data_IF_883627284049
#
_entry.id   IF_883627284049
#
_cell.length_a   1.000
_cell.length_b   1.000
_cell.length_c   1.000
_cell.angle_alpha   90.00
_cell.angle_beta   90.00
_cell.angle_gamma   90.00
#
_symmetry.space_group_name_H-M   'P 1'
#
loop_
_entity.id
_entity.type
_entity.pdbx_description
1 polymer ?
#
# COMPACT_ATOMS: atom_id res chain seq x y z
N UNK A 1 -9.52 -36.86 -14.48
CA UNK A 1 -9.30 -35.45 -14.87
C UNK A 1 -7.98 -34.87 -13.84
N UNK A 2 -6.90 -34.33 -14.63
CA UNK A 2 -6.13 -33.68 -14.12
C UNK A 2 -6.30 -32.80 -13.13
N UNK A 3 -6.30 -33.32 -11.67
CA UNK A 3 -6.76 -32.60 -10.71
C UNK A 3 -5.83 -30.64 -10.45
N UNK A 4 -6.82 -29.96 -11.19
CA UNK A 4 -5.68 -28.45 -11.19
C UNK A 4 -5.25 -28.53 -10.18
N UNK A 5 -3.76 -28.40 -9.75
CA UNK A 5 -3.01 -28.01 -8.95
C UNK A 5 -3.44 -26.61 -8.25
N UNK A 6 -3.85 -26.50 -7.23
CA UNK A 6 -4.57 -24.58 -6.85
C UNK A 6 -3.28 -24.35 -6.08
N UNK A 7 -2.24 -25.05 -5.79
CA UNK A 7 -1.47 -24.46 -4.77
C UNK A 7 0.15 -24.17 -6.17
N UNK A 8 -0.23 -24.57 -7.38
CA UNK A 8 1.14 -24.16 -8.16
C UNK A 8 -0.04 -22.86 -8.84
N UNK A 9 -1.39 -22.86 -9.41
CA UNK A 9 -2.04 -22.03 -10.36
C UNK A 9 -2.34 -21.29 -9.66
N UNK A 10 -2.40 -20.66 -8.43
CA UNK A 10 -3.21 -19.59 -7.85
C UNK A 10 -2.28 -18.22 -7.56
N UNK A 11 -0.39 -19.11 -7.21
CA UNK A 11 0.48 -18.11 -6.83
C UNK A 11 1.26 -17.56 -8.40
N UNK A 12 0.90 -18.78 -9.52
CA UNK A 12 1.40 -18.57 -10.58
C UNK A 12 0.78 -17.74 -11.38
N UNK A 13 -1.20 -17.21 -11.25
CA UNK A 13 -1.63 -16.65 -11.52
C UNK A 13 -1.31 -15.02 -10.83
N UNK A 14 -1.31 -14.79 -9.10
CA UNK A 14 -0.51 -13.75 -8.69
C UNK A 14 0.68 -13.25 -9.14
N UNK A 15 1.54 -13.61 -9.45
CA UNK A 15 3.00 -13.31 -9.89
C UNK A 15 2.83 -12.81 -11.40
N UNK A 16 1.95 -13.78 -12.23
CA UNK A 16 1.76 -13.23 -13.70
C UNK A 16 0.85 -12.02 -13.23
N UNK A 17 -0.14 -11.94 -12.94
CA UNK A 17 -1.04 -10.53 -12.67
C UNK A 17 -0.27 -9.45 -12.30
N UNK A 18 0.77 -9.59 -11.26
CA UNK A 18 1.49 -8.94 -10.16
C UNK A 18 2.81 -8.31 -11.30
N UNK A 19 3.23 -9.45 -12.18
CA UNK A 19 4.44 -8.76 -13.36
C UNK A 19 3.41 -7.78 -14.33
N UNK A 20 2.43 -8.27 -15.00
CA UNK A 20 1.53 -7.41 -15.94
C UNK A 20 1.34 -6.15 -15.19
N UNK A 21 1.18 -5.85 -14.45
CA UNK A 21 0.84 -4.63 -13.29
C UNK A 21 2.40 -3.91 -13.33
N UNK A 22 3.47 -4.46 -12.73
CA UNK A 22 4.59 -3.68 -12.94
C UNK A 22 4.77 -3.59 -14.05
N UNK A 23 4.83 -3.92 -14.99
CA UNK A 23 5.14 -3.60 -16.78
C UNK A 23 4.43 -2.37 -16.83
N UNK A 24 2.78 -2.68 -16.63
CA UNK A 24 2.46 -1.39 -16.95
C UNK A 24 2.76 0.08 -16.00
N UNK A 25 2.86 -0.09 -15.08
CA UNK A 25 3.32 1.10 -14.23
C UNK A 25 4.75 1.54 -14.64
N UNK A 26 5.69 0.45 -15.00
CA UNK A 26 7.16 0.58 -15.91
C UNK A 26 6.92 1.73 -17.07
N UNK A 27 5.90 1.33 -17.86
CA UNK A 27 5.25 2.08 -19.05
C UNK A 27 5.07 3.72 -19.03
N UNK A 28 4.42 3.44 -17.89
CA UNK A 28 4.01 4.92 -17.16
C UNK A 28 4.85 5.81 -16.54
N UNK A 29 5.49 4.93 -15.81
CA UNK A 29 6.87 6.14 -15.28
C UNK A 29 7.57 6.28 -16.48
N UNK A 30 8.02 5.34 -17.56
CA UNK A 30 8.97 6.02 -18.50
C UNK A 30 8.40 7.12 -19.41
N UNK A 31 7.37 7.19 -20.08
CA UNK A 31 6.47 8.19 -20.52
C UNK A 31 6.33 9.51 -19.23
N UNK A 32 6.38 9.48 -18.01
CA UNK A 32 5.74 10.68 -17.42
C UNK A 32 6.46 10.79 -16.12
N UNK A 33 7.61 10.03 -15.93
CA UNK A 33 8.75 9.92 -15.02
C UNK A 33 7.89 10.67 -13.48
N UNK A 34 7.19 10.14 -13.16
CA UNK A 34 6.46 10.24 -11.68
C UNK A 34 7.16 9.65 -11.24
N UNK A 35 7.63 10.15 -10.22
CA UNK A 35 8.45 9.27 -8.94
C UNK A 35 7.88 7.98 -8.20
N UNK A 36 6.19 8.10 -7.92
CA UNK A 36 5.29 7.51 -7.04
C UNK A 36 5.18 6.18 -7.83
N UNK A 37 5.07 6.41 -9.44
CA UNK A 37 4.98 5.33 -10.99
C UNK A 37 6.49 4.30 -10.57
N UNK A 38 7.01 4.94 -10.62
CA UNK A 38 8.41 3.64 -10.41
C UNK A 38 8.64 3.29 -9.11
N UNK A 39 7.82 3.64 -7.58
CA UNK A 39 8.10 3.35 -6.78
C UNK A 39 6.87 2.44 -6.72
N UNK A 40 5.94 2.74 -7.06
CA UNK A 40 4.60 1.46 -7.39
C UNK A 40 5.02 0.37 -8.12
N UNK A 41 5.83 0.77 -9.15
CA UNK A 41 6.88 -0.58 -9.82
C UNK A 41 7.32 -1.42 -8.93
N UNK A 42 8.62 -0.73 -8.43
CA UNK A 42 9.28 -1.69 -7.63
C UNK A 42 8.33 -2.18 -6.65
N UNK A 43 7.43 -1.95 -6.00
CA UNK A 43 6.39 -2.38 -4.98
C UNK A 43 5.82 -3.71 -5.78
N UNK A 44 5.33 -3.45 -6.98
CA UNK A 44 4.59 -4.77 -7.70
C UNK A 44 5.83 -5.69 -8.22
N UNK A 45 6.72 -5.41 -8.58
CA UNK A 45 7.65 -6.17 -9.22
C UNK A 45 8.32 -7.13 -7.77
N UNK A 46 8.36 -6.57 -7.16
CA UNK A 46 8.58 -7.87 -5.04
C UNK A 46 7.28 -8.57 -5.28
N UNK A 47 6.24 -8.31 -5.42
CA UNK A 47 5.33 -9.22 -5.18
C UNK A 47 5.12 -9.64 -6.26
N UNK A 48 5.55 -9.86 -7.48
CA UNK A 48 5.66 -10.45 -8.10
C UNK A 48 6.93 -11.72 -8.23
N UNK A 49 7.38 -11.12 -7.69
CA UNK A 49 8.82 -11.87 -7.55
C UNK A 49 8.29 -13.03 -6.17
N UNK A 50 7.72 -12.54 -5.04
CA UNK A 50 7.46 -13.11 -3.51
C UNK A 50 6.39 -14.50 -4.73
N UNK A 51 5.47 -14.52 -5.20
CA UNK A 51 4.94 -15.22 -6.00
C UNK A 51 4.81 -16.20 -6.91
N UNK A 52 6.27 -15.42 -7.58
CA UNK A 52 6.97 -16.79 -8.28
C UNK A 52 7.52 -17.50 -7.52
N UNK A 53 8.38 -17.16 -6.67
CA UNK A 53 8.32 -17.85 -5.92
C UNK A 53 7.78 -18.90 -5.29
N UNK A 54 6.75 -18.41 -4.81
CA UNK A 54 5.52 -19.90 -4.31
C UNK A 54 5.48 -20.70 -4.90
N UNK A 55 5.44 -20.28 -6.67
CA UNK A 55 4.54 -20.96 -7.80
C UNK A 55 5.89 -21.38 -8.13
N UNK A 56 6.98 -21.54 -7.72
CA UNK A 56 8.10 -22.43 -8.02
C UNK A 56 8.65 -23.60 -7.42
N UNK A 57 8.22 -23.03 -5.69
CA UNK A 57 8.01 -23.75 -4.83
C UNK A 57 6.82 -25.14 -4.43
N UNK A 58 5.85 -24.68 -5.27
CA UNK A 58 5.12 -25.60 -5.46
C UNK A 58 4.94 -26.47 -6.64
N UNK A 59 6.02 -26.48 -7.46
CA UNK A 59 6.67 -27.14 -8.89
C UNK A 59 7.65 -27.91 -8.24
N UNK A 60 8.13 -27.19 -7.44
CA UNK A 60 9.94 -27.95 -7.76
C UNK A 60 10.36 -28.37 -6.07
N UNK A 61 9.76 -28.12 -5.28
CA UNK A 61 10.28 -27.96 -3.45
C UNK A 61 10.17 -26.64 -3.06
N UNK A 62 10.11 -26.30 -1.79
CA UNK A 62 11.27 -25.50 -0.99
C UNK A 62 12.52 -25.81 -1.24
N UNK A 63 13.41 -24.74 -0.98
CA UNK A 63 14.35 -24.00 -1.06
C UNK A 63 14.94 -22.93 -0.43
N UNK A 64 16.03 -23.05 0.18
CA UNK A 64 17.00 -21.85 0.96
C UNK A 64 16.44 -20.39 -0.15
N UNK A 65 16.76 -20.75 -1.16
CA UNK A 65 16.77 -19.19 -2.08
C UNK A 65 15.24 -18.60 -2.73
N UNK A 66 14.46 -19.95 -2.74
CA UNK A 66 12.92 -19.45 -2.88
C UNK A 66 12.49 -19.14 -1.71
N UNK A 67 13.34 -19.65 -0.29
CA UNK A 67 12.58 -19.01 0.82
C UNK A 67 12.89 -17.40 1.34
N UNK A 68 14.02 -17.01 0.85
CA UNK A 68 14.90 -15.87 1.52
C UNK A 68 14.37 -14.98 0.21
N UNK A 69 14.13 -15.54 -0.96
CA UNK A 69 13.32 -14.50 -1.92
C UNK A 69 11.88 -14.29 -1.42
N UNK A 70 11.26 -14.78 -0.79
CA UNK A 70 9.67 -15.11 -0.63
C UNK A 70 9.60 -14.07 0.54
N UNK A 71 10.81 -13.96 1.67
CA UNK A 71 10.76 -13.82 2.46
C UNK A 71 10.83 -11.98 2.34
N UNK A 72 12.05 -11.87 1.96
CA UNK A 72 12.67 -10.42 1.59
C UNK A 72 11.52 -9.78 0.82
N UNK A 73 11.05 -10.30 -0.82
CA UNK A 73 10.12 -9.40 -1.24
C UNK A 73 8.76 -9.61 -0.86
N UNK A 74 8.01 -10.79 -0.23
CA UNK A 74 6.61 -10.83 -0.35
C UNK A 74 6.45 -10.18 1.51
N UNK A 75 7.21 -10.49 2.42
CA UNK A 75 6.56 -10.53 3.70
C UNK A 75 7.28 -9.51 4.17
N UNK A 76 8.58 -8.77 3.66
CA UNK A 76 9.10 -7.51 4.04
C UNK A 76 8.91 -6.40 3.11
N UNK A 77 9.25 -6.30 1.98
CA UNK A 77 9.34 -5.38 1.19
C UNK A 77 8.24 -4.35 0.13
N UNK A 78 7.18 -5.80 -0.08
CA UNK A 78 6.17 -5.73 -0.89
C UNK A 78 5.14 -4.31 -0.03
N UNK A 79 4.54 -4.37 1.31
CA UNK A 79 3.89 -3.19 1.40
C UNK A 79 4.54 -2.15 1.75
N UNK A 80 5.91 -2.06 1.91
CA UNK A 80 6.42 -0.55 2.53
C UNK A 80 6.96 0.17 1.32
N UNK A 81 7.30 -0.54 0.35
CA UNK A 81 7.38 0.22 -1.46
C UNK A 81 6.10 0.69 -2.20
N UNK A 82 4.88 -0.27 -1.25
CA UNK A 82 3.62 0.21 -2.05
C UNK A 82 2.96 1.35 -1.50
N UNK A 83 3.26 1.49 0.03
CA UNK A 83 2.51 2.45 0.92
C UNK A 83 3.36 3.69 0.52
N UNK A 84 5.17 3.40 0.15
CA UNK A 84 5.93 4.76 -0.26
C UNK A 84 5.46 5.22 -1.16
N UNK A 85 5.15 4.83 -2.39
CA UNK A 85 4.46 5.17 -3.84
C UNK A 85 2.88 6.23 -3.61
N UNK A 86 2.58 5.99 -2.18
CA UNK A 86 1.48 6.53 -2.32
C UNK A 86 1.82 7.48 -1.38
N UNK A 87 2.79 7.83 -0.63
CA UNK A 87 3.52 8.85 0.13
C UNK A 87 3.94 10.00 -0.89
N UNK A 88 4.48 9.54 -1.92
CA UNK A 88 4.94 10.34 -3.18
C UNK A 88 3.71 10.66 -4.31
N UNK A 89 2.70 10.23 -4.13
CA UNK A 89 1.11 10.86 -5.32
C UNK A 89 0.75 11.84 -4.12
N UNK A 90 0.90 11.62 -2.58
CA UNK A 90 0.10 12.39 -1.84
C UNK A 90 1.34 13.58 -1.07
N UNK A 91 2.75 13.95 -1.50
CA UNK A 91 3.27 14.53 -1.12
C UNK A 91 2.99 15.71 -0.97
N UNK A 92 2.20 16.67 -2.11
CA UNK A 92 1.90 17.78 -1.49
C UNK A 92 0.55 18.01 -1.32
N UNK A 93 0.52 17.22 0.25
CA UNK A 93 -0.76 17.24 0.50
C UNK A 93 -0.86 17.35 1.98
N UNK A 94 -2.00 17.51 2.66
CA UNK A 94 -1.76 17.27 4.19
C UNK A 94 -1.62 16.22 4.63
N UNK A 95 -1.75 15.11 3.83
CA UNK A 95 -1.53 13.49 3.73
C UNK A 95 -0.30 13.38 4.59
N UNK A 96 0.44 13.62 4.58
CA UNK A 96 2.15 13.61 5.71
C UNK A 96 1.33 13.33 6.85
N UNK A 97 0.33 13.64 7.38
CA UNK A 97 0.34 14.02 9.30
C UNK A 97 -0.62 12.06 9.29
N UNK A 98 -1.20 12.03 8.45
CA UNK A 98 -1.84 10.59 8.17
C UNK A 98 -0.52 9.95 8.17
N UNK A 99 0.59 9.91 7.36
CA UNK A 99 1.53 9.16 7.17
C UNK A 99 2.53 9.04 8.50
N UNK A 100 2.37 9.95 8.93
CA UNK A 100 3.14 10.35 10.37
C UNK A 100 2.59 9.44 11.56
N UNK A 101 1.53 9.09 11.61
CA UNK A 101 0.32 8.34 12.47
C UNK A 101 1.02 7.03 11.90
N UNK A 102 0.77 6.40 11.09
CA UNK A 102 1.23 5.61 10.15
C UNK A 102 2.36 5.17 10.56
N UNK A 103 3.58 5.62 10.75
CA UNK A 103 4.49 5.21 10.98
C UNK A 103 4.82 5.27 12.23
N UNK A 104 4.07 6.06 13.15
CA UNK A 104 3.89 6.09 14.84
C UNK A 104 3.69 4.67 15.25
N UNK A 105 2.03 4.34 14.33
CA UNK A 105 1.60 3.03 14.42
C UNK A 105 2.51 2.11 14.41
N UNK A 106 3.23 1.50 13.15
CA UNK A 106 3.94 0.46 12.95
C UNK A 106 4.99 0.55 13.74
N UNK A 107 5.84 1.46 14.89
CA UNK A 107 6.30 1.52 15.27
C UNK A 107 6.16 1.04 16.84
N UNK A 108 5.24 1.62 17.24
CA UNK A 108 4.39 1.09 18.40
C UNK A 108 3.88 -0.09 18.23
N UNK A 109 3.37 -1.01 17.25
CA UNK A 109 2.53 -2.51 17.12
C UNK A 109 3.98 -3.64 17.10
N UNK A 110 5.02 -2.75 16.37
CA UNK A 110 6.58 -3.91 16.12
C UNK A 110 6.71 -3.67 17.69
N UNK A 111 7.09 -2.68 18.76
CA UNK A 111 7.56 -2.54 19.83
C UNK A 111 6.50 -3.66 20.78
N UNK A 112 5.53 -3.72 20.56
CA UNK A 112 4.22 -4.99 21.36
C UNK A 112 4.29 -5.94 21.20
N UNK A 113 4.65 -5.97 19.35
CA UNK A 113 4.69 -7.23 19.03
C UNK A 113 6.38 -8.05 19.50
N UNK A 114 7.17 -6.92 19.86
CA UNK A 114 8.37 -7.74 20.17
C UNK A 114 8.61 -8.30 22.06
N UNK A 115 7.27 -7.56 22.49
CA UNK A 115 6.95 -8.02 23.84
C UNK A 115 6.85 -9.53 24.05
N UNK A 116 6.54 -10.23 22.51
CA UNK A 116 6.07 -11.66 23.02
C UNK A 116 7.44 -12.42 22.82
N UNK A 117 8.80 -12.31 21.82
CA UNK A 117 9.57 -12.44 21.79
C UNK A 117 10.70 -12.99 23.06
N UNK A 118 11.12 -14.24 23.44
CA UNK A 118 12.13 -14.27 24.67
C UNK A 118 13.23 -13.13 24.69
N UNK A 119 13.50 -12.47 25.93
CA UNK A 119 14.35 -11.23 26.07
C UNK A 119 15.44 -11.40 25.41
N UNK A 120 16.06 -12.63 25.22
CA UNK A 120 17.59 -13.02 25.00
C UNK A 120 17.62 -12.95 23.47
N UNK A 121 16.32 -12.43 22.77
CA UNK A 121 16.48 -12.54 20.97
C UNK A 121 16.99 -11.52 20.76
N UNK A 122 16.00 -10.05 22.04
CA UNK A 122 16.52 -8.77 20.58
C UNK A 122 16.90 -7.53 21.37
N UNK A 123 16.91 -7.93 23.01
CA UNK A 123 17.55 -7.08 23.70
C UNK A 123 16.85 -5.68 23.77
N UNK A 124 17.88 -4.37 22.75
CA UNK A 124 17.05 -2.94 23.06
C UNK A 124 16.94 -2.80 21.04
N UNK A 125 16.87 -3.56 20.44
CA UNK A 125 16.42 -3.24 18.96
C UNK A 125 14.62 -2.67 19.12
N UNK A 126 14.07 -3.47 19.52
CA UNK A 126 12.34 -2.90 19.84
C UNK A 126 12.59 -1.35 19.91
N UNK A 127 12.56 -1.04 21.16
CA UNK A 127 12.72 0.27 21.69
C UNK A 127 13.74 1.46 20.86
N UNK A 128 14.73 0.88 20.14
CA UNK A 128 15.33 1.21 18.99
C UNK A 128 14.34 1.72 17.99
N UNK A 129 13.97 0.65 17.43
CA UNK A 129 13.17 0.72 16.68
C UNK A 129 12.04 1.91 16.83
N UNK A 130 11.25 1.47 17.80
CA UNK A 130 10.02 2.49 18.21
C UNK A 130 10.49 3.97 18.22
N UNK A 131 11.97 4.26 19.06
CA UNK A 131 11.97 5.56 18.61
C UNK A 131 12.31 6.30 17.56
N UNK A 132 12.88 5.66 16.84
CA UNK A 132 13.35 5.79 15.44
C UNK A 132 11.76 6.05 14.42
N UNK A 133 10.80 5.50 14.86
CA UNK A 133 9.75 5.63 14.33
C UNK A 133 8.82 6.68 14.65
N UNK A 134 9.58 6.95 16.24
CA UNK A 134 8.61 8.48 16.49
C UNK A 134 9.15 9.36 16.17
N UNK A 135 10.43 9.45 15.96
CA UNK A 135 11.16 10.88 15.40
C UNK A 135 11.18 11.33 13.84
N UNK A 136 11.09 9.95 13.25
CA UNK A 136 10.69 9.86 11.98
C UNK A 136 9.62 10.62 11.37
N UNK A 137 8.03 10.47 12.15
CA UNK A 137 6.55 10.93 12.52
C UNK A 137 6.42 12.32 12.77
N UNK A 138 7.65 12.49 14.08
CA UNK A 138 7.42 13.98 13.95
C UNK A 138 8.05 14.76 13.38
N UNK A 139 9.30 14.32 12.62
CA UNK A 139 10.05 14.67 11.39
C UNK A 139 8.62 14.98 10.19
N UNK A 140 8.36 13.31 10.01
CA UNK A 140 7.12 14.05 8.89
C UNK A 140 6.52 15.09 9.07
N UNK A 141 5.57 14.77 10.38
CA UNK A 141 4.45 15.82 10.83
C UNK A 141 5.06 17.20 10.36
N UNK A 142 6.51 17.67 11.36
CA UNK A 142 6.76 18.96 11.07
C UNK A 142 7.15 19.38 9.50
N UNK A 143 8.06 18.65 8.62
CA UNK A 143 8.28 19.10 7.34
C UNK A 143 6.13 19.18 7.00
N UNK A 144 5.65 18.79 7.13
CA UNK A 144 3.48 18.56 6.69
C UNK A 144 3.60 19.94 6.67
N UNK A 145 3.91 20.30 8.29
CA UNK A 145 3.15 21.65 8.64
C UNK A 145 3.84 23.06 7.91
N UNK A 146 4.87 22.78 7.63
CA UNK A 146 5.71 23.52 6.85
C UNK A 146 5.69 23.81 5.21
N UNK A 147 4.46 22.48 5.08
CA UNK A 147 3.94 22.59 3.46
C UNK A 147 5.14 22.34 2.67
N UNK A 148 6.18 21.76 3.09
CA UNK A 148 7.64 21.29 2.37
C UNK A 148 7.42 19.95 1.76
N UNK A 149 7.92 19.58 0.77
CA UNK A 149 7.63 18.65 -0.07
C UNK A 149 8.99 17.48 0.25
N UNK A 150 9.12 17.67 1.21
CA UNK A 150 10.43 17.06 1.39
C UNK A 150 10.36 15.85 2.01
N UNK A 151 9.22 15.97 2.90
CA UNK A 151 9.19 14.22 4.13
C UNK A 151 8.83 13.14 3.28
N UNK A 152 7.85 12.82 1.86
CA UNK A 152 8.06 11.83 1.02
C UNK A 152 9.76 11.26 0.77
N UNK A 153 10.68 12.36 0.83
CA UNK A 153 12.38 11.40 0.46
C UNK A 153 12.42 10.97 1.81
N UNK A 154 12.27 11.83 3.58
CA UNK A 154 12.51 10.82 4.20
C UNK A 154 11.71 9.70 4.80
N UNK A 155 10.56 9.04 4.16
CA UNK A 155 9.98 8.38 4.40
C UNK A 155 9.99 7.14 2.96
N UNK A 156 11.06 7.45 2.35
CA UNK A 156 12.18 6.75 1.04
C UNK A 156 13.26 6.47 1.90
N UNK A 157 14.03 7.41 2.24
CA UNK A 157 15.28 7.12 2.91
C UNK A 157 15.38 5.95 4.47
N UNK A 158 14.17 5.98 4.61
CA UNK A 158 13.48 5.32 5.73
C UNK A 158 13.56 3.63 5.13
N UNK A 159 12.65 3.35 4.18
CA UNK A 159 12.13 2.32 3.58
C UNK A 159 13.19 1.94 2.57
N UNK A 160 13.80 2.55 1.89
CA UNK A 160 15.11 2.26 1.26
C UNK A 160 16.22 1.92 2.61
N UNK A 161 16.49 2.55 3.27
CA UNK A 161 17.56 2.21 4.71
C UNK A 161 16.90 0.60 5.16
N UNK A 162 15.36 0.37 5.47
CA UNK A 162 15.13 -0.28 6.06
C UNK A 162 15.45 -1.81 5.55
N UNK A 163 14.87 -1.78 3.81
CA UNK A 163 15.75 -2.27 2.90
C UNK A 163 16.60 -3.31 2.68
N UNK A 164 17.81 -1.93 2.60
CA UNK A 164 19.09 -2.34 2.88
C UNK A 164 19.84 -3.30 4.03
N UNK A 165 19.64 -2.18 5.14
CA UNK A 165 19.26 -3.38 6.47
C UNK A 165 19.16 -4.68 6.38
N UNK A 166 17.84 -5.02 5.76
CA UNK A 166 17.13 -6.65 5.68
C UNK A 166 18.12 -7.23 4.74
N UNK A 167 18.30 -7.21 3.60
CA UNK A 167 19.79 -7.43 3.03
C UNK A 167 20.81 -8.09 3.66
N UNK A 168 21.23 -6.90 4.42
CA UNK A 168 22.92 -7.47 5.10
C UNK A 168 22.60 -8.21 6.40
N UNK A 169 21.29 -7.62 7.16
CA UNK A 169 20.94 -9.07 8.28
C UNK A 169 21.07 -10.41 7.56
N UNK A 170 20.16 -10.49 6.35
CA UNK A 170 19.64 -11.53 5.72
C UNK A 170 20.93 -12.50 5.49
N UNK A 171 22.14 -11.93 4.53
CA UNK A 171 23.51 -12.34 4.25
C UNK A 171 23.89 -12.96 5.49
N UNK A 172 23.96 -12.09 6.33
CA UNK A 172 24.86 -12.50 7.74
C UNK A 172 23.72 -13.59 8.40
N UNK A 173 22.68 -14.40 8.13
CA UNK A 173 22.27 -15.38 9.17
C UNK A 173 22.60 -16.53 8.21
N UNK A 174 22.77 -17.63 9.07
CA UNK A 174 22.48 -18.87 8.45
C UNK A 174 20.87 -19.53 9.03
N UNK A 175 20.01 -19.62 8.33
CA UNK A 175 19.21 -20.74 8.55
C UNK A 175 19.25 -22.02 8.67
N UNK A 176 18.62 -22.57 9.81
CA UNK A 176 18.61 -23.99 10.02
C UNK A 176 18.28 -24.64 8.83
N UNK A 177 18.54 -25.76 8.96
CA UNK A 177 18.72 -27.03 8.10
C UNK A 177 16.92 -26.91 7.86
N UNK A 178 16.09 -27.45 7.27
CA UNK A 178 16.51 -27.63 5.74
C UNK A 178 16.46 -25.74 4.57
N UNK A 179 16.82 -25.10 5.76
CA UNK A 179 16.94 -23.94 5.00
C UNK A 179 15.65 -22.68 4.77
N UNK A 180 14.32 -23.68 5.23
CA UNK A 180 13.32 -22.99 4.78
C UNK A 180 12.59 -23.69 6.14
N UNK A 181 11.29 -23.35 6.44
CA UNK A 181 10.07 -23.56 6.90
C UNK A 181 8.77 -23.57 6.48
N UNK A 182 8.14 -24.46 6.59
CA UNK A 182 6.62 -24.45 6.01
C UNK A 182 5.51 -24.63 7.07
N UNK A 183 4.26 -24.38 6.90
CA UNK A 183 3.08 -24.65 7.64
C UNK A 183 2.92 -26.04 7.15
N UNK A 184 2.83 -27.27 8.70
CA UNK A 184 2.52 -28.99 8.52
C UNK A 184 1.61 -28.87 7.75
N UNK A 185 0.23 -28.17 7.64
CA UNK A 185 -1.13 -28.29 7.47
C UNK A 185 -1.44 -28.23 5.94
N UNK A 186 -0.25 -26.87 5.62
CA UNK A 186 -0.85 -25.79 4.22
C UNK A 186 0.19 -25.75 3.30
N UNK A 187 1.60 -26.27 4.13
CA UNK A 187 2.62 -26.18 2.95
C UNK A 187 3.25 -25.18 3.13
N UNK A 188 2.61 -23.35 3.47
CA UNK A 188 2.90 -22.67 3.42
C UNK A 188 3.91 -21.91 3.86
N UNK A 189 5.13 -20.84 3.24
CA UNK A 189 6.30 -20.77 4.18
C UNK A 189 5.83 -19.92 5.20
N UNK A 190 6.30 -19.80 6.30
CA UNK A 190 5.91 -19.46 7.82
C UNK A 190 8.17 -18.64 8.37
N UNK A 191 7.29 -17.85 8.88
CA UNK A 191 8.58 -17.07 9.43
C UNK A 191 9.43 -17.76 10.44
N UNK A 192 8.84 -19.13 10.67
CA UNK A 192 9.69 -19.48 12.33
C UNK A 192 11.47 -19.37 12.29
N UNK A 193 11.81 -20.12 11.33
CA UNK A 193 13.56 -19.91 10.72
C UNK A 193 14.01 -18.59 11.09
N UNK A 194 13.33 -17.59 10.98
CA UNK A 194 13.94 -16.23 10.47
C UNK A 194 13.93 -15.53 11.78
N UNK A 195 15.66 -15.41 11.99
CA UNK A 195 15.92 -14.52 13.08
C UNK A 195 15.02 -13.34 13.94
N UNK A 196 14.89 -12.82 15.12
CA UNK A 196 14.00 -11.82 15.71
C UNK A 196 13.96 -10.75 14.91
N UNK A 197 15.57 -10.47 14.83
CA UNK A 197 16.31 -8.87 14.29
C UNK A 197 15.62 -8.76 13.23
N UNK A 198 15.32 -9.54 12.23
CA UNK A 198 14.73 -9.67 10.79
C UNK A 198 13.23 -9.39 10.58
N UNK A 199 12.73 -10.49 11.34
CA UNK A 199 11.00 -10.43 11.66
C UNK A 199 10.95 -9.35 12.02
N UNK A 200 11.39 -8.43 13.05
CA UNK A 200 10.85 -7.08 13.35
C UNK A 200 10.38 -6.09 12.30
N UNK A 201 11.66 -6.33 11.24
CA UNK A 201 11.42 -5.22 10.22
C UNK A 201 10.09 -5.38 9.41
N UNK A 202 9.30 -6.52 9.71
CA UNK A 202 8.36 -7.20 8.81
C UNK A 202 6.85 -6.17 9.03
N UNK A 203 6.80 -6.07 9.96
CA UNK A 203 5.93 -5.07 10.64
C UNK A 203 5.97 -3.68 10.47
N UNK A 204 7.43 -2.86 10.78
CA UNK A 204 7.64 -1.76 10.62
C UNK A 204 7.03 -1.30 9.07
N UNK A 205 7.98 -2.42 8.21
CA UNK A 205 7.82 -1.95 6.67
C UNK A 205 6.12 -1.94 6.27
N UNK A 206 5.38 -3.34 6.59
CA UNK A 206 3.93 -3.82 6.38
C UNK A 206 2.96 -2.55 7.22
N UNK A 207 3.03 -2.23 8.14
CA UNK A 207 1.95 -1.50 9.07
C UNK A 207 1.77 -0.09 8.48
N UNK A 208 3.03 0.27 8.76
CA UNK A 208 3.55 1.44 7.79
C UNK A 208 2.68 1.56 6.14
N UNK A 209 3.28 1.11 5.47
CA UNK A 209 3.00 0.71 4.32
C UNK A 209 1.49 0.53 3.61
N UNK A 210 0.64 -0.56 4.60
CA UNK A 210 -0.48 -1.18 4.38
C UNK A 210 -1.47 -0.17 4.89
N UNK A 211 -0.93 1.01 6.07
CA UNK A 211 -1.95 1.57 5.87
C UNK A 211 -2.15 2.95 5.33
N UNK A 212 -0.51 3.37 4.62
CA UNK A 212 -0.44 4.00 4.17
C UNK A 212 -0.96 4.16 2.54
N UNK A 213 -1.17 2.71 2.00
CA UNK A 213 -1.76 2.63 0.92
C UNK A 213 -3.42 2.38 0.79
N UNK A 214 -3.72 1.73 2.21
CA UNK A 214 -5.48 2.16 2.40
C UNK A 214 -5.63 3.30 2.88
N UNK A 215 -4.98 3.85 3.62
CA UNK A 215 -5.65 5.35 4.11
C UNK A 215 -5.71 6.05 2.76
N UNK A 216 -4.49 6.07 2.21
CA UNK A 216 -4.30 6.96 0.90
C UNK A 216 -4.97 6.76 0.07
N UNK A 217 -5.61 5.97 -0.20
CA UNK A 217 -6.42 5.47 -1.52
C UNK A 217 -8.45 5.98 -0.92
N UNK A 218 -8.75 6.03 0.56
CA UNK A 218 -9.71 6.42 1.15
C UNK A 218 -9.52 8.05 1.48
N UNK A 219 -8.29 8.61 1.75
CA UNK A 219 -8.26 10.03 1.17
C UNK A 219 -8.67 10.35 -0.27
N UNK A 220 -7.87 9.52 -1.40
CA UNK A 220 -7.79 10.15 -2.45
C UNK A 220 -9.36 10.00 -2.94
N UNK A 221 -10.38 8.88 -2.20
CA UNK A 221 -11.37 8.71 -2.69
C UNK A 221 -12.84 9.76 -1.89
N UNK A 222 -12.03 10.26 -0.76
CA UNK A 222 -12.46 11.60 -0.02
C UNK A 222 -12.61 12.78 -1.05
N UNK A 223 -10.83 13.28 -1.37
CA UNK A 223 -11.17 14.27 -2.12
C UNK A 223 -12.05 14.42 -3.44
N UNK A 224 -12.09 13.25 -4.33
CA UNK A 224 -13.04 13.28 -4.83
C UNK A 224 -14.17 13.04 -5.23
N UNK A 225 -15.12 12.77 -3.71
CA UNK A 225 -16.84 12.65 -3.91
C UNK A 225 -17.20 13.69 -3.81
N UNK A 226 -18.55 13.47 -3.76
CA UNK A 226 -19.42 15.02 -3.53
C UNK A 226 -19.80 15.21 -1.88
N UNK A 227 -19.21 16.30 -1.30
CA UNK A 227 -18.77 16.33 0.13
C UNK A 227 -20.00 17.19 0.36
N UNK A 228 -20.74 16.89 1.74
CA UNK A 228 -21.85 17.34 2.51
C UNK A 228 -20.86 17.91 3.64
N UNK A 229 -20.59 18.98 4.34
CA UNK A 229 -20.22 19.19 5.46
C UNK A 229 -21.41 19.81 6.06
N UNK A 230 -21.21 19.25 7.40
CA UNK A 230 -22.56 19.86 8.52
C UNK A 230 -21.73 20.29 9.71
N UNK A 231 -20.66 19.94 9.98
CA UNK A 231 -20.13 20.75 11.22
C UNK A 231 -18.70 21.45 10.54
N UNK A 232 -18.57 22.56 10.65
CA UNK A 232 -17.44 23.77 10.22
C UNK A 232 -16.75 23.47 11.42
N UNK A 233 -15.54 23.57 10.63
CA UNK A 233 -13.79 23.81 11.62
C UNK A 233 -13.14 24.21 10.68
N UNK A 234 -12.14 24.90 11.44
CA UNK A 234 -10.91 25.86 10.69
C UNK A 234 -9.90 25.72 11.57
N UNK A 235 -8.77 25.06 10.54
CA UNK A 235 -7.23 24.97 10.96
C UNK A 235 -6.72 26.04 10.15
N UNK A 236 -7.26 27.09 10.32
CA UNK A 236 -6.28 28.20 10.07
C UNK A 236 -5.25 28.75 10.76
N UNK A 237 -3.82 28.95 10.89
CA UNK A 237 -3.21 29.13 12.20
C UNK A 237 -3.02 30.72 12.41
N UNK A 238 -3.81 31.69 11.75
CA UNK A 238 -3.93 32.84 11.61
C UNK A 238 -4.83 32.91 12.96
N UNK A 239 -5.76 32.10 13.42
CA UNK A 239 -6.89 32.41 13.93
C UNK A 239 -6.56 32.84 15.92
N UNK A 240 -7.27 33.14 16.35
CA UNK A 240 -6.88 33.15 17.99
C UNK A 240 -6.48 31.74 18.88
N UNK A 241 -5.69 31.37 19.62
CA UNK A 241 -4.97 30.30 20.05
C UNK A 241 -6.05 29.57 20.71
N UNK A 242 -7.10 30.50 21.93
CA UNK A 242 -8.02 29.21 22.25
C UNK A 242 -9.25 28.53 20.78
N UNK A 243 -9.67 29.23 19.76
CA UNK A 243 -10.42 29.21 18.96
C UNK A 243 -9.45 28.00 17.89
N UNK A 244 -8.25 28.14 17.77
CA UNK A 244 -7.42 27.24 17.08
C UNK A 244 -7.61 25.85 17.75
N UNK A 245 -7.31 26.18 19.23
CA UNK A 245 -7.19 24.77 20.03
C UNK A 245 -8.48 23.99 20.19
N UNK A 246 -9.39 24.49 20.31
CA UNK A 246 -11.03 24.34 19.71
C UNK A 246 -11.00 24.09 18.92
N UNK A 247 -10.60 24.08 17.35
CA UNK A 247 -11.00 23.65 16.53
C UNK A 247 -10.32 22.35 16.06
N UNK A 248 -8.67 22.50 16.63
CA UNK A 248 -8.19 21.17 16.61
C UNK A 248 -8.59 20.05 17.49
N UNK A 249 -9.29 20.27 18.78
CA UNK A 249 -9.75 19.10 19.10
C UNK A 249 -11.05 18.81 18.45
N UNK A 250 -11.63 19.70 18.12
CA UNK A 250 -13.37 18.71 17.11
C UNK A 250 -12.47 18.23 15.85
N UNK A 251 -12.02 18.87 15.04
CA UNK A 251 -11.08 18.32 13.65
C UNK A 251 -11.46 16.89 13.50
N UNK A 252 -10.86 16.48 14.25
CA UNK A 252 -11.12 14.81 14.14
C UNK A 252 -12.89 14.00 14.01
N UNK A 253 -13.75 14.90 14.79
CA UNK A 253 -14.53 14.61 15.32
C UNK A 253 -15.32 15.10 13.57
N UNK A 254 -15.73 16.68 13.41
CA UNK A 254 -15.81 16.93 12.41
C UNK A 254 -15.64 16.42 11.04
N UNK A 255 -14.26 15.78 10.80
CA UNK A 255 -13.72 14.96 9.76
C UNK A 255 -14.64 13.57 9.56
N UNK A 256 -14.73 12.81 10.74
CA UNK A 256 -15.55 11.61 10.81
C UNK A 256 -16.64 12.31 10.71
N UNK A 257 -17.59 13.28 10.84
CA UNK A 257 -18.60 13.04 10.95
C UNK A 257 -19.12 13.49 9.59
N UNK A 258 -18.29 14.78 9.00
CA UNK A 258 -18.74 14.97 7.59
C UNK A 258 -18.55 13.99 6.67
N UNK A 259 -17.06 13.26 6.77
CA UNK A 259 -17.13 11.86 5.81
C UNK A 259 -18.16 11.11 5.84
N UNK A 260 -18.64 10.75 7.13
CA UNK A 260 -19.90 9.50 6.99
C UNK A 260 -21.07 9.69 6.65
N UNK A 261 -21.67 12.06 6.93
CA UNK A 261 -22.97 12.44 5.84
C UNK A 261 -22.50 12.29 4.76
N UNK A 262 -21.38 12.26 4.30
CA UNK A 262 -21.33 12.06 2.63
C UNK A 262 -21.27 11.19 1.81
N UNK A 263 -21.04 10.01 2.70
CA UNK A 263 -21.24 8.56 2.28
C UNK A 263 -22.24 8.30 1.66
N UNK A 264 -23.52 8.42 2.39
CA UNK A 264 -24.79 8.78 1.02
C UNK A 264 -25.17 8.67 -0.32
N UNK A 265 -24.32 10.11 -0.53
CA UNK A 265 -24.21 10.75 -1.81
C UNK A 265 -23.66 10.61 -2.52
N UNK A 266 -22.77 9.72 -2.04
CA UNK A 266 -21.24 9.55 -3.09
C UNK A 266 -21.65 7.90 -3.14
N UNK A 267 -22.39 7.34 -2.52
CA UNK A 267 -23.01 5.82 -3.12
C UNK A 267 -24.33 6.02 -4.10
N UNK A 268 -24.91 7.02 -3.88
CA UNK A 268 -26.13 7.11 -4.75
C UNK A 268 -25.88 7.72 -6.12
N UNK A 269 -24.71 8.96 -6.37
CA UNK A 269 -23.41 9.23 -7.64
C UNK A 269 -22.62 7.96 -7.99
N UNK A 270 -22.01 7.34 -6.74
CA UNK A 270 -21.44 5.99 -7.42
C UNK A 270 -22.27 5.54 -8.34
N UNK A 271 -23.36 5.24 -8.17
CA UNK A 271 -24.64 3.35 -8.78
C UNK A 271 -24.91 4.41 -9.73
N UNK A 272 -25.01 5.74 -9.89
CA UNK A 272 -25.62 6.25 -11.08
C UNK A 272 -24.87 6.88 -12.04
N UNK A 273 -23.18 6.28 -11.89
CA UNK A 273 -22.63 6.73 -12.98
C UNK A 273 -21.95 8.17 -13.08
N UNK A 274 -21.89 8.93 -12.38
CA UNK A 274 -22.36 10.78 -12.04
C UNK A 274 -20.63 11.14 -11.15
N UNK A 275 -19.92 9.83 -10.69
CA UNK A 275 -18.69 10.19 -10.24
C UNK A 275 -17.89 9.88 -11.24
N UNK A 276 -16.94 11.09 -10.25
CA UNK A 276 -15.46 10.85 -11.57
C UNK A 276 -14.83 9.63 -11.26
N UNK A 277 -14.50 8.82 -12.25
CA UNK A 277 -14.04 7.26 -12.29
C UNK A 277 -13.03 6.93 -11.61
N UNK A 278 -12.17 8.08 -10.68
CA UNK A 278 -11.32 7.76 -9.61
C UNK A 278 -11.37 7.84 -8.42
N UNK A 279 -12.72 7.59 -8.01
CA UNK A 279 -13.50 7.01 -6.71
C UNK A 279 -13.55 5.71 -6.70
N UNK A 280 -13.83 4.80 -7.67
CA UNK A 280 -14.16 3.58 -7.96
C UNK A 280 -13.05 3.06 -7.93
N UNK A 281 -11.85 3.58 -9.05
CA UNK A 281 -10.17 2.99 -8.72
C UNK A 281 -9.89 2.88 -7.57
N UNK A 282 -10.04 3.98 -6.86
CA UNK A 282 -8.95 4.07 -5.82
C UNK A 282 -9.80 3.16 -4.19
N UNK A 283 -11.04 2.81 -4.03
CA UNK A 283 -11.95 2.07 -3.57
C UNK A 283 -11.17 0.89 -3.62
N UNK A 284 -11.00 0.26 -5.03
CA UNK A 284 -11.09 -1.04 -5.42
C UNK A 284 -9.45 -1.19 -4.79
N UNK A 285 -8.50 -0.39 -5.38
CA UNK A 285 -7.47 -0.08 -4.51
C UNK A 285 -7.48 -0.52 -3.19
N UNK A 286 -7.93 0.56 -2.15
CA UNK A 286 -8.11 0.23 -0.86
C UNK A 286 -8.53 -1.20 -0.59
N UNK A 287 -9.61 -1.65 -1.43
CA UNK A 287 -10.15 -2.81 -0.77
C UNK A 287 -9.35 -4.35 -1.06
N UNK A 288 -8.57 -3.80 -1.96
CA UNK A 288 -7.32 -4.78 -2.36
C UNK A 288 -5.97 -4.78 -1.60
N UNK A 289 -5.61 -3.62 -1.10
CA UNK A 289 -4.87 -3.28 -0.40
C UNK A 289 -5.42 -4.37 1.58
N UNK A 290 -6.47 -3.99 1.68
CA UNK A 290 -6.41 -4.39 2.94
C UNK A 290 -6.74 -5.77 2.95
N UNK A 291 -7.53 -6.69 1.36
CA UNK A 291 -7.42 -8.01 1.53
C UNK A 291 -5.98 -8.70 2.00
N UNK A 292 -5.07 -7.72 1.05
CA UNK A 292 -3.50 -8.60 1.14
C UNK A 292 -2.88 -8.42 2.86
N UNK A 293 -3.49 -7.50 3.47
CA UNK A 293 -2.58 -6.87 4.56
C UNK A 293 -3.30 -7.51 5.34
N UNK A 294 -4.40 -8.22 5.20
CA UNK A 294 -5.72 -8.92 6.77
C UNK A 294 -4.85 -10.27 6.10
N UNK A 295 -4.80 -10.66 5.25
CA UNK A 295 -4.45 -12.09 4.95
C UNK A 295 -2.99 -12.58 5.37
N UNK A 296 -2.25 -11.43 5.08
CA UNK A 296 -0.60 -11.46 5.45
C UNK A 296 -0.63 -11.34 6.88
N UNK A 297 -1.43 -10.99 7.68
CA UNK A 297 -1.16 -10.32 9.18
C UNK A 297 -2.16 -11.68 10.09
N UNK A 298 -2.80 -12.28 8.99
CA UNK A 298 -3.24 -13.86 9.28
C UNK A 298 -2.81 -14.71 9.69
N UNK A 299 -1.77 -14.79 8.75
CA UNK A 299 -0.59 -16.02 8.41
C UNK A 299 0.91 -15.76 9.52
N UNK A 300 0.68 -14.44 9.67
CA UNK A 300 1.91 -14.12 11.41
C UNK A 300 0.83 -14.91 12.23
N UNK A 301 -0.44 -15.11 12.30
CA UNK A 301 -1.12 -15.29 14.10
C UNK A 301 -1.38 -16.90 13.66
N UNK A 302 -0.11 -17.91 12.64
CA UNK A 302 -0.49 -19.00 12.48
C UNK A 302 -1.54 -19.41 11.45
N UNK A 303 -2.31 -18.96 11.20
CA UNK A 303 -3.40 -19.07 10.42
C UNK A 303 -3.54 -18.58 8.42
N UNK A 304 -2.36 -20.44 7.96
CA UNK A 304 -2.28 -19.87 6.50
C UNK A 304 -3.29 -19.92 5.29
N UNK A 305 -4.15 -20.92 5.68
CA UNK A 305 -5.19 -21.48 4.83
C UNK A 305 -5.69 -20.26 3.53
N UNK A 306 -5.71 -18.70 4.08
CA UNK A 306 -6.17 -17.60 3.36
C UNK A 306 -5.32 -16.89 2.68
N UNK A 307 -3.88 -17.49 3.04
CA UNK A 307 -2.84 -16.97 2.90
C UNK A 307 -2.46 -16.27 1.10
N UNK A 308 -2.81 -17.31 0.30
CA UNK A 308 -2.95 -17.33 -0.95
C UNK A 308 -3.83 -16.55 -1.93
N UNK A 309 -5.21 -17.07 -1.43
CA UNK A 309 -6.11 -17.01 -1.83
C UNK A 309 -6.09 -15.01 -1.87
N UNK A 310 -6.29 -14.45 -1.10
CA UNK A 310 -6.17 -13.01 -0.06
C UNK A 310 -5.25 -12.27 -0.97
N UNK A 311 -3.93 -13.00 -1.32
CA UNK A 311 -3.03 -12.21 -2.13
C UNK A 311 -3.54 -12.15 -3.92
N UNK A 312 -3.98 -13.14 -4.46
CA UNK A 312 -4.54 -13.73 -5.43
C UNK A 312 -5.71 -12.21 -5.45
N UNK A 313 -6.55 -12.23 -4.87
CA UNK A 313 -7.73 -11.74 -4.86
C UNK A 313 -7.45 -9.94 -4.40
N UNK A 314 -6.17 -9.84 -3.77
CA UNK A 314 -5.92 -8.56 -3.34
C UNK A 314 -4.91 -7.85 -4.45
N UNK A 315 -4.13 -8.93 -5.39
CA UNK A 315 -3.60 -7.86 -6.66
C UNK A 315 -4.68 -8.01 -7.84
N UNK A 316 -6.09 -8.51 -7.67
CA UNK A 316 -6.44 -8.59 -8.99
C UNK A 316 -7.58 -7.36 -8.37
N UNK A 317 -7.77 -7.04 -7.17
CA UNK A 317 -8.63 -5.94 -7.32
C UNK A 317 -7.21 -4.61 -7.34
N UNK A 318 -6.34 -4.67 -6.58
CA UNK A 318 -5.28 -3.60 -6.91
C UNK A 318 -5.38 -3.69 -8.62
N UNK A 319 -4.84 -4.19 -9.49
CA UNK A 319 -5.18 -4.42 -10.63
C UNK A 319 -5.72 -3.57 -11.26
N UNK A 320 -7.60 -4.24 -11.33
CA UNK A 320 -8.93 -3.78 -11.60
C UNK A 320 -8.83 -2.58 -11.19
N UNK A 321 -8.39 -2.19 -10.05
CA UNK A 321 -8.56 0.25 -9.50
C UNK A 321 -7.60 0.80 -10.21
N UNK A 322 -6.57 -0.22 -10.85
CA UNK A 322 -5.22 0.87 -11.30
C UNK A 322 -6.08 0.77 -12.82
N UNK A 323 -6.45 -0.53 -13.52
CA UNK A 323 -7.20 -0.91 -15.25
C UNK A 323 -8.47 0.61 -15.21
N UNK A 324 -9.06 0.89 -14.15
CA UNK A 324 -10.27 1.63 -14.11
C UNK A 324 -9.61 3.35 -14.17
N UNK A 325 -8.58 3.30 -13.36
CA UNK A 325 -7.86 4.97 -13.38
C UNK A 325 -7.16 5.00 -14.55
N UNK A 326 -6.85 3.84 -15.28
CA UNK A 326 -5.97 4.09 -17.05
C UNK A 326 -6.79 4.28 -17.75
N UNK A 327 -8.30 3.96 -18.03
CA UNK A 327 -9.20 4.31 -18.77
C UNK A 327 -9.95 5.59 -19.20
N UNK A 328 -9.62 5.85 -18.18
CA UNK A 328 -9.89 8.09 -17.68
C UNK A 328 -8.39 8.55 -19.01
N UNK A 329 -7.60 7.69 -18.82
CA UNK A 329 -6.51 8.32 -20.21
C UNK A 329 -6.51 7.34 -21.25
N UNK A 330 -7.90 6.84 -21.63
CA UNK A 330 -8.07 6.53 -23.06
C UNK A 330 -7.42 6.07 -24.13
N UNK A 331 -6.26 5.28 -23.77
CA UNK A 331 -5.45 4.91 -24.67
C UNK A 331 -4.64 3.53 -23.92
N UNK A 332 -5.63 2.41 -24.33
CA UNK A 332 -5.05 1.03 -23.91
C UNK A 332 -3.54 0.82 -25.48
N UNK A 333 -2.67 0.45 -24.78
CA UNK A 333 -1.41 0.77 -25.46
C UNK A 333 -0.38 -0.78 -25.43
N UNK A 334 0.39 -1.17 -26.33
CA UNK A 334 1.18 -2.05 -25.92
C UNK A 334 3.11 -1.07 -25.52
N UNK A 335 3.14 -1.48 -24.40
CA UNK A 335 3.77 -1.14 -23.34
C UNK A 335 5.14 -0.88 -24.07
N UNK A 336 6.12 0.18 -23.88
CA UNK A 336 7.21 0.95 -24.47
C UNK A 336 7.07 1.06 -25.91
N UNK A 337 5.94 1.11 -26.24
CA UNK A 337 5.79 1.72 -27.66
C UNK A 337 4.71 2.80 -28.20
N UNK A 338 4.29 3.47 -28.70
CA UNK A 338 3.47 4.49 -29.29
C UNK A 338 2.03 3.94 -29.72
N UNK A 339 2.22 2.52 -29.83
CA UNK A 339 0.74 2.03 -30.68
C UNK A 339 -0.49 1.75 -29.95
N UNK A 340 -1.32 2.05 -29.88
CA UNK A 340 -2.47 2.61 -29.30
C UNK A 340 -3.35 1.44 -30.04
N UNK A 341 -3.99 0.36 -29.22
CA UNK A 341 -4.56 -0.63 -29.56
C UNK A 341 -6.10 -0.49 -29.35
N UNK A 342 -6.77 0.27 -28.61
CA UNK A 342 -7.73 1.38 -28.75
C UNK A 342 -7.88 2.76 -28.10
N UNK A 343 -8.45 3.71 -28.83
CA UNK A 343 -8.47 5.14 -28.35
C UNK A 343 -9.82 5.65 -27.97
N UNK A 344 -9.98 6.29 -26.83
CA UNK A 344 -11.12 6.62 -26.27
C UNK A 344 -11.92 8.02 -27.34
N UNK A 345 -12.77 7.82 -27.79
CA UNK A 345 -13.73 9.12 -27.79
C UNK A 345 -13.77 10.18 -27.26
N UNK A 346 -12.86 11.18 -27.88
CA UNK A 346 -12.98 12.32 -27.33
C UNK A 346 -14.53 13.22 -26.89
N UNK A 347 -14.40 13.52 -25.59
CA UNK A 347 -15.69 14.39 -25.41
C UNK A 347 -15.61 15.70 -25.83
N UNK A 348 -16.67 15.76 -26.31
CA UNK A 348 -16.29 17.50 -27.30
C UNK A 348 -16.70 18.75 -26.30
N UNK A 349 -16.34 20.14 -25.71
CA UNK A 349 -16.55 20.57 -25.12
C UNK A 349 -17.46 21.57 -25.03
N UNK A 350 -18.38 20.57 -26.21
CA UNK A 350 -19.82 21.69 -26.37
C UNK A 350 -21.12 21.65 -26.19
N UNK A 351 -20.76 20.63 -24.97
CA UNK A 351 -22.33 20.53 -24.04
C UNK A 351 -22.77 21.77 -23.22
N UNK A 352 -21.63 23.09 -23.15
CA UNK A 352 -21.92 23.60 -22.44
C UNK A 352 -22.11 25.32 -22.90
N UNK A 353 -22.50 25.17 -23.97
CA UNK A 353 -23.02 26.43 -24.73
C UNK A 353 -24.58 26.08 -25.47
N UNK A 354 -25.09 25.68 -25.38
CA UNK A 354 -26.52 25.05 -25.83
C UNK A 354 -27.51 25.16 -25.11
N UNK A 355 -27.68 26.60 -24.14
CA UNK A 355 -28.84 27.08 -22.90
C UNK A 355 -28.91 28.26 -23.03
N UNK A 356 -28.68 28.91 -23.68
CA UNK A 356 -28.85 30.29 -23.22
C UNK A 356 -29.29 30.91 -25.14
N UNK A 357 -30.30 30.64 -25.26
CA UNK A 357 -30.48 31.42 -26.45
C UNK A 357 -32.11 31.70 -26.23
N UNK A 358 -33.02 32.46 -25.84
CA UNK A 358 -34.51 31.88 -25.97
C UNK A 358 -35.66 33.65 -25.07
N UNK A 359 -35.77 34.29 -26.09
CA UNK A 359 -36.56 35.83 -25.63
C UNK A 359 -36.37 36.36 -24.36
#
# INVERSE_FOLDING_TARGET
MPSIDLDLLLPGLTALLAGLFAVALADQWWRRRRAYQLVWCVGMAFFALAAAAEALAAALGWNELLYRTWYMTGAVWTAGWLGLGTAFLLGRTRFGYTFALCLFLAGLFMFLAARRLPPDEVSDLPLLYFITAVVLAFAVAVETYFQNERWPYMAAAAVVGATLVSVVVLLGTVLPAPGFAVDPTTGFPTAAIIPASLRLLTPFLNITGGLALILGAVFSAYVFMPKRRVLDYSLDPGQPGDEFLFNLFIAPVAIAVNFAVSLPGAVVALLSGRIHSRVPATLLIALGALVASSTDTLNRFGSTELFQTGKFVGVVLLFLGFLISIEIFREIRVPFTDIVLRGGRREHPDAASAGGTGS
#
